data_IF_664437865507
#
_entry.id   IF_664437865507
#
_cell.length_a   1.000
_cell.length_b   1.000
_cell.length_c   1.000
_cell.angle_alpha   90.00
_cell.angle_beta   90.00
_cell.angle_gamma   90.00
#
_symmetry.space_group_name_H-M   'P 1'
#
loop_
_entity.id
_entity.type
_entity.pdbx_description
1 polymer ?
#
# COMPACT_ATOMS: atom_id res chain seq x y z
N UNK A 1 -3.42 -5.58 -4.41
CA UNK A 1 -2.36 -5.37 -2.82
C UNK A 1 -1.31 -4.51 -4.13
N UNK A 2 -0.74 -5.69 -4.86
CA UNK A 2 0.34 -5.18 -5.27
C UNK A 2 0.68 -3.79 -6.26
N UNK A 3 -1.20 -3.86 -7.36
CA UNK A 3 -1.31 -3.36 -8.50
C UNK A 3 -1.40 -1.74 -7.99
N UNK A 4 -2.46 -2.11 -6.43
CA UNK A 4 -2.24 -0.88 -5.67
C UNK A 4 -1.20 -0.10 -5.47
N UNK A 5 -0.46 -0.98 -5.45
CA UNK A 5 0.77 -0.26 -4.83
C UNK A 5 2.01 0.40 -5.87
N UNK A 6 2.12 -0.26 -6.88
CA UNK A 6 2.40 0.31 -8.13
C UNK A 6 1.87 1.62 -8.51
N UNK A 7 0.53 1.68 -8.58
CA UNK A 7 -0.40 2.91 -9.14
C UNK A 7 0.35 3.88 -8.40
N UNK A 8 0.33 3.87 -7.15
CA UNK A 8 0.77 4.87 -6.13
C UNK A 8 2.21 4.76 -5.99
N UNK A 9 3.29 4.07 -6.78
CA UNK A 9 4.24 4.17 -6.39
C UNK A 9 4.81 3.52 -5.45
N UNK A 10 4.50 3.47 -4.54
CA UNK A 10 5.14 2.28 -3.52
C UNK A 10 5.36 3.52 -2.49
N UNK A 11 4.39 4.31 -2.38
CA UNK A 11 4.37 5.58 -1.79
C UNK A 11 3.24 6.15 -1.72
N UNK A 12 2.81 5.85 -0.17
CA UNK A 12 1.64 6.30 0.25
C UNK A 12 1.50 8.01 0.27
N UNK A 13 0.91 8.77 -0.30
CA UNK A 13 0.58 10.29 -0.25
C UNK A 13 -0.91 11.10 0.63
N UNK A 14 -0.70 11.79 1.15
CA UNK A 14 -2.16 12.38 1.68
C UNK A 14 -3.58 11.65 0.88
N UNK A 15 -3.22 12.55 -0.22
CA UNK A 15 -4.25 12.61 -1.03
C UNK A 15 -4.56 11.19 -1.34
N UNK A 16 -3.81 9.95 -0.86
CA UNK A 16 -4.43 8.67 -1.46
C UNK A 16 -4.65 7.92 0.17
N UNK A 17 -4.57 8.07 0.72
CA UNK A 17 -5.05 7.93 2.23
C UNK A 17 -6.27 7.52 2.17
N UNK A 18 -7.25 8.27 1.95
CA UNK A 18 -8.68 7.72 2.17
C UNK A 18 -9.11 6.62 1.33
N UNK A 19 -8.45 6.50 -0.29
CA UNK A 19 -8.51 4.98 -0.81
C UNK A 19 -7.77 4.02 -0.57
N UNK A 20 -6.95 4.23 -0.16
CA UNK A 20 -5.85 3.29 0.55
C UNK A 20 -6.80 2.73 2.03
N UNK A 21 -6.99 3.51 2.79
CA UNK A 21 -7.83 3.15 3.84
C UNK A 21 -9.34 2.23 3.88
N UNK A 22 -10.06 3.01 2.53
CA UNK A 22 -11.04 2.27 2.25
C UNK A 22 -10.82 0.96 1.54
N UNK A 23 -9.95 0.88 0.74
CA UNK A 23 -9.18 -0.71 0.02
C UNK A 23 -8.46 -1.64 1.15
N UNK A 24 -7.96 -1.15 2.12
CA UNK A 24 -7.88 -2.02 3.27
C UNK A 24 -8.68 -2.40 4.12
N UNK A 25 -9.89 -1.98 4.33
CA UNK A 25 -11.05 -1.95 5.00
C UNK A 25 -12.09 -3.11 4.20
N UNK A 26 -11.73 -2.81 2.83
CA UNK A 26 -12.69 -3.97 2.00
C UNK A 26 -12.25 -5.37 1.76
N UNK A 27 -10.72 -5.66 2.06
CA UNK A 27 -9.98 -6.90 2.48
C UNK A 27 -9.46 -7.05 3.38
N UNK A 28 -9.66 -6.38 4.56
CA UNK A 28 -10.03 -6.91 5.79
C UNK A 28 -8.37 -6.85 6.55
N UNK A 29 -7.24 -6.13 5.90
CA UNK A 29 -5.94 -5.43 6.33
C UNK A 29 -6.06 -4.13 7.21
N UNK A 30 -5.23 -3.85 7.95
CA UNK A 30 -4.91 -2.79 8.57
C UNK A 30 -3.85 -2.01 7.84
N UNK A 31 -4.03 -0.78 7.78
CA UNK A 31 -3.53 0.18 6.87
C UNK A 31 -2.45 -0.04 7.45
N UNK A 32 -1.42 0.39 8.49
CA UNK A 32 -0.09 -0.34 8.85
C UNK A 32 0.21 -1.34 8.61
N UNK A 33 -0.39 -2.65 8.30
CA UNK A 33 0.25 -3.85 7.43
C UNK A 33 0.37 -3.08 6.32
N UNK A 34 -0.42 -3.07 5.50
CA UNK A 34 -0.41 -2.53 4.20
C UNK A 34 1.14 -1.84 4.01
N UNK A 35 1.16 -0.58 4.53
CA UNK A 35 2.50 0.53 4.74
C UNK A 35 3.57 -0.46 5.03
N UNK A 36 3.80 -1.90 5.92
CA UNK A 36 4.74 -2.69 6.46
C UNK A 36 4.93 -3.53 4.94
N UNK A 37 4.10 -3.56 4.18
CA UNK A 37 3.76 -4.60 3.51
C UNK A 37 4.72 -4.01 2.23
N UNK A 38 4.45 -2.73 1.72
CA UNK A 38 5.13 -2.13 0.55
C UNK A 38 6.26 -2.05 0.88
N UNK A 39 6.27 -1.42 2.24
CA UNK A 39 7.95 -1.37 2.90
C UNK A 39 8.71 -2.26 2.59
N UNK A 40 8.65 -3.41 2.84
CA UNK A 40 9.17 -5.32 2.26
C UNK A 40 9.72 -5.28 1.04
N UNK A 41 8.19 -5.07 0.38
CA UNK A 41 8.02 -5.35 -1.13
C UNK A 41 8.69 -5.02 -1.90
N UNK A 42 8.99 -3.21 -1.67
CA UNK A 42 9.52 -1.92 -2.29
C UNK A 42 10.96 -2.60 -2.78
N UNK A 43 11.78 -2.49 -1.82
CA UNK A 43 12.72 -3.80 -1.39
C UNK A 43 13.24 -4.54 -2.10
N UNK A 44 11.98 -6.01 -2.32
CA UNK A 44 12.49 -6.86 -3.31
C UNK A 44 12.41 -6.64 -4.45
N UNK A 45 11.84 -5.76 -4.69
CA UNK A 45 11.51 -5.53 -6.43
C UNK A 45 13.59 -4.88 -6.81
N UNK A 46 14.06 -3.87 -6.03
CA UNK A 46 15.21 -3.17 -6.50
C UNK A 46 16.55 -4.57 -6.80
N UNK A 47 15.74 -5.31 -6.63
CA UNK A 47 17.18 -6.63 -6.92
C UNK A 47 16.77 -7.52 -8.37
#
# INVERSE_FOLDING_TARGET
>A
MAELAERIGWRIQRQDEAGVQQFCSEIGVERKVFKVWMHNNKQQRRQ
#
